data_IF_534920209435
#
_entry.id   IF_534920209435
#
_cell.length_a   1.000
_cell.length_b   1.000
_cell.length_c   1.000
_cell.angle_alpha   90.00
_cell.angle_beta   90.00
_cell.angle_gamma   90.00
#
_symmetry.space_group_name_H-M   'P 1'
#
loop_
_entity.id
_entity.type
_entity.pdbx_description
1 polymer ?
#
# COMPACT_ATOMS: atom_id res chain seq x y z
N UNK A 1 -69.71 -44.77 -11.96
CA UNK A 1 -68.25 -44.32 -12.80
C UNK A 1 -67.30 -43.23 -12.16
N UNK A 2 -66.15 -43.69 -11.66
CA UNK A 2 -65.10 -43.04 -10.54
C UNK A 2 -63.92 -42.50 -11.97
N UNK A 3 -64.23 -40.93 -11.75
CA UNK A 3 -62.97 -40.43 -12.37
C UNK A 3 -61.84 -40.18 -11.65
N UNK A 4 -61.01 -40.90 -11.51
CA UNK A 4 -59.28 -40.57 -10.96
C UNK A 4 -59.01 -39.00 -11.87
N UNK A 5 -58.89 -38.25 -11.35
CA UNK A 5 -58.29 -37.17 -11.87
C UNK A 5 -56.91 -36.98 -11.13
N UNK A 6 -55.60 -37.78 -12.02
CA UNK A 6 -54.28 -36.98 -12.06
C UNK A 6 -53.74 -36.11 -12.08
N UNK A 7 -53.72 -35.57 -10.73
CA UNK A 7 -52.47 -34.19 -11.27
C UNK A 7 -51.17 -34.57 -11.55
N UNK A 8 -51.03 -34.08 -12.41
CA UNK A 8 -49.99 -34.20 -13.33
C UNK A 8 -49.21 -32.95 -12.31
N UNK A 9 -48.04 -33.14 -11.22
CA UNK A 9 -47.14 -32.17 -10.91
C UNK A 9 -46.02 -32.06 -11.48
N UNK A 10 -46.07 -31.09 -12.10
CA UNK A 10 -45.07 -30.63 -13.38
C UNK A 10 -43.97 -29.90 -12.66
N UNK A 11 -42.81 -30.97 -12.44
CA UNK A 11 -41.54 -30.22 -11.61
C UNK A 11 -40.78 -29.17 -12.89
N UNK A 12 -41.09 -28.07 -12.73
CA UNK A 12 -40.39 -27.07 -13.65
C UNK A 12 -38.53 -26.64 -12.73
N UNK A 13 -37.63 -27.31 -13.24
CA UNK A 13 -36.63 -27.23 -12.83
C UNK A 13 -36.38 -26.13 -13.96
N UNK A 14 -35.83 -24.86 -13.30
CA UNK A 14 -35.08 -23.81 -14.34
C UNK A 14 -33.47 -24.04 -13.49
N UNK A 15 -32.71 -24.12 -14.53
CA UNK A 15 -31.52 -23.52 -14.92
C UNK A 15 -30.96 -22.15 -15.19
N UNK A 16 -29.98 -21.70 -14.42
CA UNK A 16 -29.66 -20.68 -14.41
C UNK A 16 -28.19 -20.52 -14.27
N UNK A 17 -27.48 -19.77 -15.37
CA UNK A 17 -25.67 -19.62 -15.59
C UNK A 17 -25.40 -18.60 -15.06
N UNK A 18 -24.59 -18.79 -14.05
CA UNK A 18 -23.64 -17.84 -12.76
C UNK A 18 -22.31 -17.79 -13.68
N UNK A 19 -21.73 -16.43 -14.37
CA UNK A 19 -20.55 -16.15 -14.85
C UNK A 19 -19.93 -15.14 -14.37
N UNK A 20 -18.95 -15.38 -14.13
CA UNK A 20 -17.90 -13.81 -13.27
C UNK A 20 -17.02 -14.27 -13.92
N UNK A 21 -16.10 -12.66 -14.37
CA UNK A 21 -14.74 -12.36 -14.47
C UNK A 21 -13.97 -11.95 -13.48
N UNK A 22 -12.83 -12.41 -12.82
CA UNK A 22 -12.05 -12.64 -11.99
C UNK A 22 -10.45 -11.61 -12.93
N UNK A 23 -11.00 -10.18 -12.55
CA UNK A 23 -9.58 -9.71 -13.32
C UNK A 23 -8.56 -9.46 -12.25
N UNK A 24 -6.80 -9.80 -12.64
CA UNK A 24 -5.89 -9.68 -11.84
C UNK A 24 -5.21 -8.30 -11.77
N UNK A 25 -5.15 -7.87 -10.39
CA UNK A 25 -4.85 -6.80 -10.15
C UNK A 25 -4.46 -6.32 -8.55
N UNK A 26 -4.28 -4.97 -8.49
CA UNK A 26 -4.44 -4.47 -6.80
C UNK A 26 -5.32 -3.58 -7.02
N UNK A 27 -5.57 -3.36 -5.69
CA UNK A 27 -6.99 -2.88 -4.75
C UNK A 27 -6.48 -1.76 -3.51
N UNK A 28 -6.26 -0.66 -3.95
CA UNK A 28 -6.21 0.27 -2.42
C UNK A 28 -7.39 0.65 -1.99
N UNK A 29 -8.00 -0.03 -1.01
CA UNK A 29 -9.12 0.52 0.18
C UNK A 29 -10.28 -0.27 -0.58
N UNK A 30 -10.08 -1.11 -1.61
CA UNK A 30 -11.34 -1.75 -2.31
C UNK A 30 -11.19 -1.25 -3.15
N UNK A 31 -10.65 -0.60 -3.93
CA UNK A 31 -11.02 -0.24 -5.25
C UNK A 31 -9.75 0.10 -6.32
N UNK A 32 -9.77 0.10 -7.60
CA UNK A 32 -9.17 -0.10 -8.83
C UNK A 32 -8.41 1.09 -8.83
N UNK A 33 -7.70 1.33 -9.29
CA UNK A 33 -6.78 2.46 -9.25
C UNK A 33 -6.51 2.62 -10.56
N UNK A 34 -6.83 4.07 -11.36
CA UNK A 34 -6.82 4.03 -12.57
C UNK A 34 -5.30 4.07 -12.76
N UNK A 35 -5.07 4.39 -14.17
CA UNK A 35 -3.35 4.42 -14.42
C UNK A 35 -3.19 5.95 -14.44
N UNK A 36 -4.39 6.80 -14.12
CA UNK A 36 -3.49 8.04 -14.08
C UNK A 36 -4.05 8.88 -12.34
N UNK A 37 -4.42 7.73 -12.00
CA UNK A 37 -4.55 8.17 -10.31
C UNK A 37 -3.50 8.47 -9.88
N UNK A 38 -2.86 9.83 -9.45
CA UNK A 38 -1.95 10.59 -9.08
C UNK A 38 -1.69 10.44 -7.71
N UNK A 39 -2.38 9.84 -6.92
CA UNK A 39 -2.84 9.69 -5.73
C UNK A 39 -2.97 8.63 -4.57
N UNK A 40 -2.80 7.93 -3.98
CA UNK A 40 -3.37 6.11 -3.55
C UNK A 40 -3.68 6.78 -2.12
N UNK A 41 -3.70 8.05 -1.68
CA UNK A 41 -4.14 9.07 -0.46
C UNK A 41 -3.00 8.93 0.85
N UNK A 42 -3.17 9.35 1.87
CA UNK A 42 -1.70 8.76 3.15
C UNK A 42 -1.36 7.58 3.31
N UNK A 43 -0.50 6.70 3.00
CA UNK A 43 -0.06 5.52 3.14
C UNK A 43 0.25 5.29 4.63
N UNK A 44 0.60 6.56 5.75
CA UNK A 44 1.63 6.37 6.60
C UNK A 44 2.05 7.93 7.23
N UNK A 45 2.47 7.87 8.34
CA UNK A 45 2.72 8.79 8.52
C UNK A 45 4.50 8.34 9.72
N UNK A 46 5.55 9.36 8.88
CA UNK A 46 7.19 9.28 9.32
C UNK A 46 7.08 9.68 10.43
N UNK A 47 7.46 9.47 11.88
CA UNK A 47 7.62 10.47 13.11
C UNK A 47 8.96 9.97 13.26
N UNK A 48 9.70 11.07 13.28
CA UNK A 48 11.47 10.97 14.12
C UNK A 48 11.04 11.58 15.55
N UNK A 49 9.92 11.91 16.03
CA UNK A 49 9.59 12.53 17.15
C UNK A 49 10.40 13.94 17.21
N UNK A 50 10.48 14.43 18.65
CA UNK A 50 10.61 16.32 19.16
C UNK A 50 12.33 15.63 19.73
N UNK A 51 13.03 16.45 18.93
CA UNK A 51 14.57 16.90 19.12
C UNK A 51 15.06 18.12 19.53
N UNK A 52 15.75 18.65 20.40
CA UNK A 52 16.69 19.73 20.35
C UNK A 52 17.63 20.35 18.96
N UNK A 53 17.16 21.35 18.72
CA UNK A 53 17.87 21.48 17.52
C UNK A 53 19.79 22.11 17.78
N UNK A 54 20.22 20.85 19.52
CA UNK A 54 21.56 20.54 19.57
C UNK A 54 21.58 19.20 19.70
N UNK A 55 20.85 18.67 18.97
CA UNK A 55 21.06 17.16 19.53
C UNK A 55 21.70 17.02 17.88
N UNK A 56 23.11 16.57 18.36
CA UNK A 56 23.64 15.72 17.13
C UNK A 56 23.94 14.35 17.10
N UNK A 57 22.68 13.79 17.29
CA UNK A 57 22.82 12.01 17.49
C UNK A 57 22.10 11.58 16.23
N UNK A 58 22.20 10.35 15.55
CA UNK A 58 21.39 9.85 14.55
C UNK A 58 20.20 10.04 15.51
N UNK A 59 18.84 10.01 14.50
CA UNK A 59 17.75 9.45 15.05
C UNK A 59 16.92 8.89 14.14
N UNK A 60 16.55 7.80 14.74
CA UNK A 60 15.62 6.84 13.89
C UNK A 60 14.47 6.82 14.25
N UNK A 61 13.82 6.59 12.92
CA UNK A 61 12.06 6.45 13.11
C UNK A 61 11.39 5.00 11.78
N UNK A 62 10.04 5.33 12.06
CA UNK A 62 9.52 3.81 11.44
C UNK A 62 8.35 4.84 10.93
N UNK A 63 7.61 3.97 9.85
CA UNK A 63 6.46 4.77 9.22
C UNK A 63 5.29 4.15 10.25
N UNK A 64 4.46 4.44 10.49
CA UNK A 64 3.25 3.82 10.87
C UNK A 64 2.18 4.27 9.93
N UNK A 65 1.57 3.22 9.91
CA UNK A 65 0.53 2.41 8.76
C UNK A 65 -0.64 3.60 8.80
N UNK A 66 -1.34 3.97 8.27
CA UNK A 66 -2.59 4.35 8.10
C UNK A 66 -3.45 3.22 8.31
N UNK A 67 -4.47 2.91 9.40
CA UNK A 67 -5.38 2.31 9.54
C UNK A 67 -6.51 2.07 8.59
N UNK A 68 -6.71 3.03 7.87
CA UNK A 68 -7.33 3.69 6.50
C UNK A 68 -7.39 2.75 5.74
N UNK A 69 -5.92 2.56 5.10
CA UNK A 69 -5.70 1.89 3.89
C UNK A 69 -5.16 0.92 3.85
N UNK A 70 -6.14 0.42 3.18
CA UNK A 70 -6.28 -1.64 2.98
C UNK A 70 -5.08 -1.58 1.56
N UNK A 71 -4.25 -2.40 1.38
CA UNK A 71 -3.27 -2.72 0.29
C UNK A 71 -3.66 -4.24 0.13
N UNK A 72 -4.24 -5.26 -1.33
CA UNK A 72 -4.80 -5.96 -1.73
C UNK A 72 -4.41 -6.68 -3.06
N UNK A 73 -3.46 -7.40 -3.18
CA UNK A 73 -3.41 -8.38 -4.84
C UNK A 73 -4.17 -9.70 -4.37
N UNK A 74 -3.99 -9.75 -6.42
CA UNK A 74 -4.03 -11.41 -6.49
C UNK A 74 -2.57 -11.58 -6.44
N UNK A 75 -2.73 -12.62 -5.74
CA UNK A 75 -1.48 -13.52 -5.29
C UNK A 75 -0.70 -14.13 -6.49
N UNK A 76 0.84 -13.37 -6.34
CA UNK A 76 1.92 -13.73 -6.96
C UNK A 76 1.34 -12.77 -8.54
N UNK A 77 0.99 -11.64 -8.50
CA UNK A 77 1.02 -10.76 -9.00
C UNK A 77 2.60 -9.95 -9.02
N UNK A 78 3.18 -9.69 -10.19
CA UNK A 78 4.41 -8.39 -10.04
C UNK A 78 3.65 -7.43 -9.43
N UNK A 79 4.04 -6.77 -8.48
CA UNK A 79 3.82 -5.12 -7.60
C UNK A 79 5.39 -4.78 -7.30
N UNK A 80 5.40 -3.28 -7.80
CA UNK A 80 6.74 -2.70 -7.29
C UNK A 80 5.65 -1.63 -6.41
N UNK A 81 6.96 -0.75 -5.24
CA UNK A 81 7.11 0.23 -4.61
C UNK A 81 7.54 1.51 -5.56
N UNK A 82 7.67 2.47 -5.22
CA UNK A 82 8.73 3.30 -5.66
C UNK A 82 8.47 4.52 -4.44
N UNK A 83 9.38 5.40 -4.44
CA UNK A 83 9.04 6.53 -3.38
C UNK A 83 9.91 8.04 -3.63
N UNK A 84 9.21 8.70 -4.02
CA UNK A 84 10.02 10.08 -4.60
C UNK A 84 10.68 11.03 -3.24
N UNK A 85 11.22 11.92 -3.96
CA UNK A 85 11.91 12.64 -2.60
C UNK A 85 11.29 13.62 -1.72
N UNK A 86 10.06 13.68 -1.85
CA UNK A 86 9.48 14.10 -1.14
C UNK A 86 9.04 15.76 -1.69
N UNK A 87 9.02 17.05 -0.63
CA UNK A 87 8.78 18.30 -0.87
C UNK A 87 9.71 18.44 -0.96
N UNK A 88 10.94 18.74 -0.29
CA UNK A 88 12.26 19.39 0.07
C UNK A 88 13.15 18.47 -0.03
N UNK A 89 13.23 18.15 -1.17
CA UNK A 89 14.22 17.19 -1.43
C UNK A 89 15.26 18.05 -2.19
N UNK A 90 16.49 17.72 -2.21
CA UNK A 90 17.61 18.24 -3.33
C UNK A 90 18.74 17.47 -3.25
N UNK A 91 19.57 17.83 -4.53
CA UNK A 91 20.88 17.02 -4.97
C UNK A 91 20.72 15.18 -4.55
N UNK A 92 19.57 14.67 -4.95
CA UNK A 92 18.96 13.54 -4.37
C UNK A 92 18.72 12.67 -3.00
N UNK A 93 18.79 13.77 -2.52
CA UNK A 93 18.61 13.48 -0.90
C UNK A 93 17.73 13.75 -0.40
N UNK A 94 16.77 13.07 0.48
CA UNK A 94 15.40 13.88 1.38
C UNK A 94 15.94 14.23 2.61
N UNK A 95 15.24 15.42 1.60
CA UNK A 95 14.96 16.53 3.43
C UNK A 95 13.75 16.58 4.32
N UNK A 96 14.21 16.90 5.33
CA UNK A 96 13.18 17.46 6.50
C UNK A 96 13.43 18.72 6.45
N UNK A 97 12.25 19.67 6.49
CA UNK A 97 12.36 20.76 6.66
C UNK A 97 11.42 21.77 7.69
N UNK A 98 12.55 22.62 8.46
CA UNK A 98 11.44 23.19 9.83
C UNK A 98 10.21 24.18 9.39
N UNK A 99 9.37 24.07 10.08
CA UNK A 99 8.44 25.15 9.36
C UNK A 99 8.67 26.89 9.52
N UNK A 100 9.16 26.90 10.31
CA UNK A 100 9.72 28.45 10.49
C UNK A 100 11.25 28.71 10.28
N UNK A 101 12.23 27.94 9.76
CA UNK A 101 13.30 28.35 9.53
C UNK A 101 13.99 27.79 8.04
N UNK A 102 14.99 28.06 7.28
CA UNK A 102 15.47 27.69 6.26
C UNK A 102 15.86 26.35 6.33
N UNK A 103 16.76 25.85 7.39
CA UNK A 103 17.47 24.84 7.91
C UNK A 103 16.60 23.46 7.70
N UNK A 104 17.16 22.21 6.95
CA UNK A 104 16.80 21.19 6.64
C UNK A 104 17.59 20.09 7.39
N UNK A 105 17.39 19.04 7.81
CA UNK A 105 17.80 17.78 7.98
C UNK A 105 17.92 16.65 6.72
N UNK A 106 19.28 16.06 6.44
CA UNK A 106 18.68 14.98 5.64
C UNK A 106 18.28 13.75 6.72
N UNK A 107 17.91 13.34 5.48
CA UNK A 107 17.26 11.78 6.23
C UNK A 107 17.41 10.62 4.70
N UNK A 108 17.18 9.58 5.55
CA UNK A 108 17.35 8.33 4.59
C UNK A 108 15.99 6.90 5.33
N UNK A 109 15.66 6.91 3.61
CA UNK A 109 14.41 5.22 4.17
C UNK A 109 15.80 4.27 3.65
N UNK A 110 14.74 3.04 4.44
CA UNK A 110 15.16 1.79 4.09
C UNK A 110 14.40 0.75 3.82
N UNK A 111 14.24 0.01 3.79
CA UNK A 111 13.93 -1.50 3.54
C UNK A 111 14.01 -2.29 4.83
N UNK A 112 14.53 -2.30 5.62
CA UNK A 112 15.09 -3.14 6.96
C UNK A 112 15.44 -2.56 8.08
N UNK A 113 15.21 -2.64 9.15
CA UNK A 113 15.33 -2.54 10.40
C UNK A 113 16.99 -2.77 11.05
N UNK A 114 18.04 -2.87 10.18
CA UNK A 114 19.32 -3.52 10.35
C UNK A 114 19.75 -2.05 9.52
N UNK A 115 19.14 -1.19 9.06
CA UNK A 115 19.95 0.11 7.59
C UNK A 115 20.29 0.05 7.10
N UNK A 116 20.66 -1.58 6.45
CA UNK A 116 21.39 -2.38 5.37
C UNK A 116 20.80 -1.72 3.68
N UNK A 117 19.65 -1.84 3.93
CA UNK A 117 18.83 -1.88 2.08
C UNK A 117 17.93 -0.50 1.87
N UNK A 118 19.01 0.85 1.71
CA UNK A 118 18.34 1.92 1.27
C UNK A 118 17.33 1.85 -0.09
N UNK A 119 16.25 2.89 0.20
CA UNK A 119 15.30 3.35 -0.23
C UNK A 119 15.62 4.31 -1.25
N UNK A 120 15.88 4.30 -2.08
CA UNK A 120 16.50 5.68 -3.07
C UNK A 120 15.31 6.24 -3.88
N UNK A 121 15.42 7.18 -4.16
CA UNK A 121 14.47 7.87 -4.69
C UNK A 121 14.41 7.62 -6.06
N UNK A 122 13.22 7.69 -6.63
CA UNK A 122 12.01 7.43 -7.73
C UNK A 122 12.71 5.62 -8.14
N UNK A 123 13.01 4.65 -7.33
CA UNK A 123 13.82 3.74 -7.89
C UNK A 123 12.40 2.47 -7.54
N UNK A 124 12.69 1.58 -7.99
CA UNK A 124 11.26 0.58 -7.46
C UNK A 124 11.65 -0.45 -7.10
N UNK A 125 11.18 -1.21 -6.26
CA UNK A 125 11.25 -1.97 -5.11
C UNK A 125 9.93 -2.92 -5.31
N UNK A 126 10.38 -4.59 -5.83
CA UNK A 126 9.40 -5.67 -6.25
C UNK A 126 9.28 -6.17 -3.99
N UNK A 127 7.60 -6.30 -4.31
CA UNK A 127 7.14 -6.58 -3.13
C UNK A 127 6.13 -7.74 -3.23
N UNK A 128 6.24 -8.60 -2.37
CA UNK A 128 5.54 -9.72 -2.19
C UNK A 128 4.22 -10.13 -2.04
N UNK A 129 3.25 -10.40 -3.17
CA UNK A 129 2.02 -10.22 -3.11
C UNK A 129 1.46 -11.66 -2.82
N UNK A 130 2.29 -12.47 -1.95
CA UNK A 130 2.37 -14.04 -2.31
C UNK A 130 2.00 -14.33 -0.62
N UNK A 131 2.21 -14.04 0.10
CA UNK A 131 2.05 -14.15 1.97
C UNK A 131 1.14 -13.87 2.58
N UNK A 132 0.61 -12.53 2.21
CA UNK A 132 -0.60 -11.58 2.92
C UNK A 132 -1.46 -10.89 1.86
N UNK A 133 -2.03 -11.36 0.91
CA UNK A 133 -2.41 -10.48 -0.25
C UNK A 133 -3.60 -10.17 -0.39
N UNK A 134 -4.40 -9.87 1.11
CA UNK A 134 -5.65 -8.91 1.36
C UNK A 134 -4.84 -8.17 2.68
N UNK A 135 -3.94 -8.13 2.91
CA UNK A 135 -2.60 -7.05 3.58
C UNK A 135 -1.67 -6.49 3.42
N UNK A 136 -1.16 -6.43 2.45
CA UNK A 136 0.04 -6.10 1.73
C UNK A 136 0.73 -4.73 2.19
N UNK A 137 1.92 -5.49 2.94
CA UNK A 137 2.47 -3.96 3.26
C UNK A 137 4.04 -4.04 3.05
N UNK A 138 4.39 -2.79 2.87
CA UNK A 138 5.77 -2.38 2.69
C UNK A 138 6.79 -2.01 3.89
N UNK A 139 7.50 -2.57 4.30
CA UNK A 139 7.95 -1.81 5.59
C UNK A 139 8.91 -0.98 4.97
N UNK A 140 8.49 0.29 5.92
CA UNK A 140 9.73 1.83 5.88
C UNK A 140 10.49 1.96 7.03
N UNK A 141 11.39 1.89 7.09
CA UNK A 141 12.53 2.50 8.27
C UNK A 141 13.05 3.88 7.88
N UNK A 142 13.46 4.54 8.64
CA UNK A 142 14.48 5.91 8.88
C UNK A 142 15.28 6.38 9.22
N UNK A 143 16.47 6.58 9.20
CA UNK A 143 17.07 7.40 9.74
C UNK A 143 17.57 9.37 9.36
N UNK A 144 17.63 10.20 10.32
CA UNK A 144 17.95 11.39 10.17
C UNK A 144 18.93 11.96 10.97
#
# INVERSE_FOLDING_TARGET
MSWCSSTVLADVTETFQVSATVDTGCLINGAVQEESATQAGQIGTLDFGEHSSVYAAEVQGSVTYSSSLTLSCTPGIAMNVSLNGGLNSSDGVRKLKHTEEVTTVDYFLFQDLDYTQVLDIDTRYSVDTTQDPDNIQFPIWAKA
#
